data_IF_203074202334
#
_entry.id   IF_203074202334
#
_cell.length_a   1.000
_cell.length_b   1.000
_cell.length_c   1.000
_cell.angle_alpha   90.00
_cell.angle_beta   90.00
_cell.angle_gamma   90.00
#
_symmetry.space_group_name_H-M   'P 1'
#
loop_
_entity.id
_entity.type
_entity.pdbx_description
1 polymer ?
#
# COMPACT_ATOMS: atom_id res chain seq x y z
N UNK A 1 14.26 -11.70 -27.59
CA UNK A 1 15.96 -12.47 -26.51
C UNK A 1 15.14 -13.90 -25.65
N UNK A 2 14.07 -14.59 -26.21
CA UNK A 2 13.79 -15.36 -25.14
C UNK A 2 14.61 -16.76 -26.04
N UNK A 3 14.74 -16.40 -27.30
CA UNK A 3 15.52 -17.80 -28.09
C UNK A 3 16.69 -18.08 -27.94
N UNK A 4 17.36 -16.51 -27.69
CA UNK A 4 19.16 -16.64 -27.26
C UNK A 4 19.10 -17.31 -25.63
N UNK A 5 18.44 -17.42 -24.98
CA UNK A 5 18.77 -17.82 -23.94
C UNK A 5 17.94 -19.13 -23.68
N UNK A 6 17.39 -19.66 -24.81
CA UNK A 6 17.42 -21.56 -24.92
C UNK A 6 18.61 -21.93 -25.59
N UNK A 7 19.37 -21.14 -26.47
CA UNK A 7 20.63 -21.45 -26.93
C UNK A 7 21.49 -21.67 -26.48
N UNK A 8 21.67 -20.99 -25.37
CA UNK A 8 22.75 -20.42 -24.08
C UNK A 8 22.69 -21.48 -23.61
N UNK A 9 21.92 -22.16 -23.11
CA UNK A 9 21.22 -23.23 -22.04
C UNK A 9 21.43 -24.62 -22.59
N UNK A 10 21.39 -24.75 -23.70
CA UNK A 10 21.22 -25.79 -24.54
C UNK A 10 23.06 -26.14 -24.77
N UNK A 11 23.66 -25.20 -25.16
CA UNK A 11 25.35 -25.20 -25.17
C UNK A 11 25.97 -25.58 -24.10
N UNK A 12 25.48 -24.83 -22.92
CA UNK A 12 25.48 -25.38 -21.59
C UNK A 12 25.52 -26.59 -21.35
N UNK A 13 24.66 -27.20 -21.22
CA UNK A 13 24.17 -28.25 -21.19
C UNK A 13 25.37 -29.25 -22.18
N UNK A 14 25.42 -29.50 -23.35
CA UNK A 14 26.26 -30.02 -24.16
C UNK A 14 28.01 -29.76 -23.61
N UNK A 15 27.84 -28.76 -23.30
CA UNK A 15 29.42 -28.43 -22.26
C UNK A 15 29.95 -28.99 -20.71
N UNK A 16 28.84 -29.84 -20.15
CA UNK A 16 28.90 -30.71 -19.72
C UNK A 16 28.79 -29.55 -17.77
N UNK A 17 28.88 -28.16 -18.26
CA UNK A 17 28.30 -27.40 -16.79
C UNK A 17 27.11 -27.81 -16.37
N UNK A 18 27.76 -27.79 -15.03
CA UNK A 18 26.38 -28.93 -14.20
C UNK A 18 25.59 -26.86 -14.48
N UNK A 19 24.09 -27.68 -15.04
CA UNK A 19 22.89 -26.50 -14.56
C UNK A 19 22.37 -27.17 -13.53
N UNK A 20 22.01 -25.75 -12.85
CA UNK A 20 21.29 -25.79 -11.21
C UNK A 20 20.08 -26.52 -11.71
N UNK A 21 20.10 -28.04 -11.03
CA UNK A 21 19.03 -29.07 -10.75
C UNK A 21 17.91 -27.89 -10.48
N UNK A 22 16.87 -26.86 -11.59
CA UNK A 22 16.24 -26.24 -10.25
C UNK A 22 14.81 -27.16 -9.35
N UNK A 23 14.75 -28.00 -10.12
CA UNK A 23 13.36 -29.55 -9.70
C UNK A 23 14.44 -29.27 -8.06
N UNK A 24 15.49 -29.82 -7.57
CA UNK A 24 15.87 -29.58 -6.01
C UNK A 24 15.02 -27.84 -5.15
N UNK A 25 15.51 -26.92 -6.28
CA UNK A 25 14.70 -25.44 -5.07
C UNK A 25 12.87 -25.91 -5.11
N UNK A 26 12.57 -26.11 -6.50
CA UNK A 26 10.93 -26.35 -5.82
C UNK A 26 10.88 -27.67 -6.14
N UNK A 27 11.20 -28.67 -4.88
CA UNK A 27 11.40 -29.69 -4.37
C UNK A 27 9.90 -30.92 -4.88
N UNK A 28 10.30 -31.55 -5.93
CA UNK A 28 9.08 -32.63 -6.23
C UNK A 28 8.84 -33.75 -4.96
N UNK A 29 8.36 -32.49 -3.65
CA UNK A 29 7.34 -33.01 -3.10
C UNK A 29 6.11 -32.76 -3.18
N UNK A 30 5.61 -33.75 -2.85
CA UNK A 30 3.73 -33.64 -2.58
C UNK A 30 3.85 -32.71 -1.94
N UNK A 31 4.01 -31.44 -1.55
CA UNK A 31 3.42 -30.51 -0.80
C UNK A 31 2.22 -30.23 -1.33
N UNK A 32 1.15 -31.31 -0.64
CA UNK A 32 -0.32 -31.33 -0.78
C UNK A 32 -0.07 -29.58 0.08
N UNK A 33 -0.88 -29.36 -1.27
CA UNK A 33 -1.34 -27.76 -0.55
C UNK A 33 -1.90 -27.87 0.56
N UNK A 34 -1.94 -27.47 1.38
CA UNK A 34 -2.72 -27.42 2.76
C UNK A 34 -3.47 -26.59 2.84
N UNK A 35 -4.89 -26.84 1.89
CA UNK A 35 -6.10 -25.90 1.57
C UNK A 35 -6.28 -25.87 3.38
N UNK A 36 -6.45 -24.50 3.48
CA UNK A 36 -7.36 -24.46 5.22
C UNK A 36 -8.47 -25.01 4.91
N UNK A 37 -8.90 -25.66 6.26
CA UNK A 37 -10.40 -26.65 6.32
C UNK A 37 -11.44 -25.09 6.88
N UNK A 38 -12.22 -25.82 5.90
CA UNK A 38 -13.45 -24.77 6.48
C UNK A 38 -13.77 -23.83 7.65
N UNK A 39 -13.38 -24.39 8.66
CA UNK A 39 -13.30 -24.11 10.12
C UNK A 39 -12.00 -23.26 9.81
N UNK A 40 -10.98 -23.31 9.53
CA UNK A 40 -9.82 -22.56 9.70
C UNK A 40 -10.06 -21.14 9.15
N UNK A 41 -10.40 -21.71 7.61
CA UNK A 41 -11.11 -20.26 6.89
C UNK A 41 -11.78 -19.23 7.40
N UNK A 42 -12.55 -19.77 8.19
CA UNK A 42 -14.07 -19.42 8.79
C UNK A 42 -13.05 -18.43 10.11
N UNK A 43 -12.40 -18.75 10.71
CA UNK A 43 -11.04 -18.41 11.76
C UNK A 43 -10.79 -17.27 11.20
N UNK A 44 -10.18 -17.18 9.99
CA UNK A 44 -9.05 -16.30 9.58
C UNK A 44 -9.81 -15.24 9.01
N UNK A 45 -11.12 -15.39 8.69
CA UNK A 45 -12.17 -14.60 7.50
C UNK A 45 -11.81 -13.15 8.58
N UNK A 46 -12.41 -12.85 9.50
CA UNK A 46 -12.27 -11.42 10.00
C UNK A 46 -11.26 -10.59 9.44
N UNK A 47 -9.31 -11.29 9.69
CA UNK A 47 -8.34 -10.73 8.86
C UNK A 47 -8.39 -10.34 7.94
N UNK A 48 -9.13 -11.32 6.82
CA UNK A 48 -8.88 -11.61 5.46
C UNK A 48 -10.03 -10.28 4.70
N UNK A 49 -10.92 -10.16 5.43
CA UNK A 49 -11.90 -8.75 5.64
C UNK A 49 -11.46 -7.48 5.65
N UNK A 50 -10.71 -7.39 6.81
CA UNK A 50 -9.88 -6.44 6.81
C UNK A 50 -9.40 -6.26 5.88
N UNK A 51 -7.98 -6.95 5.41
CA UNK A 51 -6.80 -6.58 4.59
C UNK A 51 -7.66 -6.39 3.36
N UNK A 52 -8.73 -7.26 2.91
CA UNK A 52 -9.80 -6.56 1.51
C UNK A 52 -9.91 -5.48 1.71
N UNK A 53 -10.64 -4.57 2.51
CA UNK A 53 -11.41 -3.47 2.91
C UNK A 53 -9.74 -2.31 2.81
N UNK A 54 -8.65 -2.76 3.22
CA UNK A 54 -7.91 -2.21 3.64
C UNK A 54 -7.56 -2.05 1.83
N UNK A 55 -7.15 -3.22 0.97
CA UNK A 55 -6.78 -3.08 -0.22
C UNK A 55 -7.91 -1.81 -0.97
N UNK A 56 -9.03 -2.06 -0.83
CA UNK A 56 -10.20 -1.79 -1.61
C UNK A 56 -9.61 0.02 -1.48
N UNK A 57 -9.33 0.36 0.40
CA UNK A 57 -9.17 1.56 0.80
C UNK A 57 -7.65 2.31 -0.14
N UNK A 58 -6.78 1.30 -0.15
CA UNK A 58 -5.27 1.49 -0.68
C UNK A 58 -5.66 2.10 -2.24
N UNK A 59 -6.09 1.21 -2.82
CA UNK A 59 -6.59 1.83 -4.21
C UNK A 59 -7.28 2.84 -4.46
N UNK A 60 -8.04 3.09 -3.97
CA UNK A 60 -9.06 4.17 -3.58
C UNK A 60 -8.43 5.71 -3.71
N UNK A 61 -7.10 5.03 -2.75
CA UNK A 61 -5.83 6.38 -2.74
C UNK A 61 -5.08 6.93 -3.75
N UNK A 62 -4.65 5.31 -3.94
CA UNK A 62 -3.62 5.87 -5.65
C UNK A 62 -4.42 6.15 -6.74
N UNK A 63 -5.78 5.54 -6.86
CA UNK A 63 -6.88 6.20 -7.78
C UNK A 63 -6.83 8.11 -7.73
N UNK A 64 -6.93 8.46 -6.26
CA UNK A 64 -7.39 9.57 -6.13
C UNK A 64 -6.07 10.77 -5.84
N UNK A 65 -4.99 9.95 -5.50
CA UNK A 65 -3.87 10.46 -5.91
C UNK A 65 -3.38 10.73 -7.66
N UNK A 66 -3.52 9.93 -8.71
CA UNK A 66 -3.84 10.28 -10.25
C UNK A 66 -4.81 10.84 -10.34
N UNK A 67 -6.31 11.00 -9.79
CA UNK A 67 -6.64 11.71 -9.77
C UNK A 67 -6.70 13.41 -9.96
N UNK A 68 -5.86 13.83 -8.86
CA UNK A 68 -6.20 14.60 -8.82
C UNK A 68 -4.71 15.72 -9.65
N UNK A 69 -4.45 15.05 -10.68
CA UNK A 69 -3.31 15.10 -11.05
C UNK A 69 -4.20 15.55 -12.76
N UNK A 70 -4.76 14.44 -12.92
CA UNK A 70 -5.62 14.68 -14.23
C UNK A 70 -6.34 15.34 -14.13
N UNK A 71 -7.53 16.08 -12.87
CA UNK A 71 -8.23 17.22 -12.75
C UNK A 71 -7.74 18.24 -12.83
N UNK A 72 -6.43 18.25 -12.84
CA UNK A 72 -5.48 19.90 -12.49
C UNK A 72 -5.15 19.73 -14.20
N UNK A 73 -4.50 18.89 -14.76
CA UNK A 73 -4.08 19.52 -16.20
C UNK A 73 -5.53 19.75 -16.93
N UNK A 74 -6.85 18.98 -17.20
CA UNK A 74 -7.97 19.41 -17.06
C UNK A 74 -8.18 20.61 -17.23
N UNK A 75 -8.49 21.37 -15.62
CA UNK A 75 -8.77 22.36 -15.42
C UNK A 75 -8.17 23.71 -14.92
N UNK A 76 -7.01 23.83 -15.77
CA UNK A 76 -5.81 24.67 -15.40
C UNK A 76 -6.14 25.44 -16.30
N UNK A 77 -5.98 26.66 -16.26
CA UNK A 77 -5.52 27.53 -17.75
C UNK A 77 -4.20 26.91 -18.02
N UNK A 78 -4.16 27.57 -19.56
CA UNK A 78 -2.49 27.51 -19.62
C UNK A 78 -1.61 28.73 -19.44
N UNK A 79 -0.30 28.23 -18.96
CA UNK A 79 0.55 28.68 -18.67
C UNK A 79 0.88 30.50 -19.26
N UNK A 80 1.94 31.36 -18.77
CA UNK A 80 2.42 32.31 -19.46
C UNK A 80 3.07 32.06 -20.94
N UNK A 81 3.52 30.85 -21.36
CA UNK A 81 3.57 30.67 -22.43
C UNK A 81 2.71 29.64 -23.34
N UNK A 82 1.48 30.09 -23.18
CA UNK A 82 0.20 29.36 -23.65
C UNK A 82 0.33 28.16 -23.69
N UNK A 83 1.05 27.32 -23.08
CA UNK A 83 0.86 25.77 -23.10
C UNK A 83 0.30 25.43 -21.55
N UNK A 84 -0.62 24.26 -21.90
CA UNK A 84 -1.31 23.67 -20.67
C UNK A 84 0.06 22.89 -19.72
N UNK A 85 -0.31 23.01 -18.41
CA UNK A 85 1.02 22.25 -17.41
C UNK A 85 0.88 20.63 -17.76
N UNK A 86 2.08 20.10 -18.16
CA UNK A 86 1.98 18.62 -18.54
C UNK A 86 2.05 17.78 -17.12
N UNK A 87 1.43 16.59 -17.34
CA UNK A 87 2.03 15.29 -16.35
C UNK A 87 2.92 15.31 -15.37
N UNK A 88 4.03 15.84 -16.65
CA UNK A 88 4.96 15.77 -15.48
C UNK A 88 5.58 16.88 -14.91
N UNK A 89 5.13 17.56 -14.77
CA UNK A 89 4.93 19.16 -14.27
C UNK A 89 4.23 19.01 -12.90
N UNK A 90 2.80 18.70 -13.09
CA UNK A 90 2.48 18.38 -12.06
C UNK A 90 2.30 17.18 -11.25
N UNK A 91 2.90 16.37 -11.68
CA UNK A 91 3.51 14.85 -10.78
C UNK A 91 5.03 15.12 -9.83
N UNK A 92 5.95 15.71 -10.77
CA UNK A 92 7.29 16.33 -10.55
C UNK A 92 7.62 17.28 -10.52
N UNK A 93 6.81 18.13 -11.18
CA UNK A 93 7.75 19.47 -11.07
C UNK A 93 7.50 20.73 -9.87
N UNK A 94 7.80 21.62 -10.06
CA UNK A 94 7.19 23.03 -9.47
C UNK A 94 6.08 23.83 -9.64
N UNK A 95 4.88 22.86 -10.18
CA UNK A 95 4.13 23.34 -10.54
C UNK A 95 3.14 23.19 -9.20
N UNK A 96 2.39 24.60 -9.37
CA UNK A 96 1.66 24.29 -8.08
C UNK A 96 2.65 24.69 -6.50
N UNK A 97 3.53 24.89 -7.04
CA UNK A 97 4.21 25.38 -5.29
C UNK A 97 4.30 26.84 -5.15
N UNK A 98 4.51 27.10 -3.85
CA UNK A 98 4.65 28.73 -3.38
C UNK A 98 5.00 30.07 -4.79
N UNK A 99 5.82 29.52 -5.40
CA UNK A 99 6.17 30.47 -6.43
C UNK A 99 5.66 30.45 -7.71
N UNK A 100 4.77 29.46 -7.94
CA UNK A 100 4.43 29.17 -9.28
C UNK A 100 3.00 28.29 -9.54
N UNK A 101 1.98 28.69 -8.70
CA UNK A 101 0.64 28.40 -8.67
C UNK A 101 -0.37 28.46 -7.54
N UNK A 102 -2.15 28.37 -8.10
CA UNK A 102 -2.59 29.04 -6.73
C UNK A 102 -2.35 27.99 -5.78
N UNK A 103 -2.78 28.45 -4.78
CA UNK A 103 -3.01 27.85 -3.25
C UNK A 103 -4.42 26.71 -3.44
N UNK A 104 -4.86 26.75 -4.27
CA UNK A 104 -6.47 25.67 -4.72
C UNK A 104 -5.31 24.86 -5.23
N UNK A 105 -4.70 24.83 -6.50
CA UNK A 105 -3.81 23.53 -6.92
C UNK A 105 -2.73 22.84 -6.30
N UNK A 106 -2.15 24.02 -5.12
CA UNK A 106 -1.00 23.02 -4.51
C UNK A 106 -1.52 22.22 -3.20
N UNK A 107 -3.17 22.91 -2.71
CA UNK A 107 -3.63 21.73 -1.84
C UNK A 107 -4.42 20.36 -2.79
N UNK A 108 -5.05 20.81 -3.73
CA UNK A 108 -5.52 19.18 -3.94
C UNK A 108 -4.13 18.57 -4.42
N UNK A 109 -3.05 18.66 -4.96
CA UNK A 109 -2.07 18.04 -5.43
C UNK A 109 -1.27 17.63 -4.08
N UNK A 110 -0.98 18.18 -3.17
CA UNK A 110 -0.83 17.82 -1.86
C UNK A 110 -1.22 16.79 -1.16
N UNK A 111 -2.97 16.79 -1.28
CA UNK A 111 -3.91 16.21 -0.59
C UNK A 111 -3.84 14.76 -1.43
N UNK A 112 -4.06 15.00 -2.59
CA UNK A 112 -3.02 13.59 -2.96
C UNK A 112 -2.44 12.63 -2.48
N UNK A 113 -1.30 13.65 -3.15
CA UNK A 113 0.19 12.76 -2.58
C UNK A 113 0.36 12.39 -1.10
N UNK A 114 -0.03 13.66 -0.30
CA UNK A 114 -0.03 13.12 1.14
C UNK A 114 -0.99 11.76 1.86
N UNK A 115 -2.14 11.90 1.03
CA UNK A 115 -2.62 10.51 1.36
C UNK A 115 -2.56 9.21 1.26
N UNK A 116 -1.88 9.53 0.27
CA UNK A 116 -1.36 8.26 -0.55
C UNK A 116 -0.01 7.65 0.17
N UNK A 117 1.11 8.34 0.29
CA UNK A 117 1.98 8.23 0.85
C UNK A 117 1.59 7.88 2.49
N UNK A 118 1.32 8.98 3.43
CA UNK A 118 1.29 8.59 4.39
C UNK A 118 0.28 6.82 5.08
N UNK A 119 -0.64 6.99 3.95
CA UNK A 119 -0.93 5.67 3.55
C UNK A 119 0.11 4.36 3.47
N UNK A 120 0.72 4.26 2.20
CA UNK A 120 2.43 3.44 2.57
C UNK A 120 2.91 3.34 3.14
N UNK A 121 3.30 4.54 3.99
CA UNK A 121 4.28 4.74 5.02
C UNK A 121 4.11 3.74 6.24
N UNK A 122 2.73 3.73 6.42
CA UNK A 122 2.02 2.88 7.56
C UNK A 122 1.58 1.52 7.30
N UNK A 123 1.62 1.11 5.91
CA UNK A 123 1.29 -0.22 5.36
C UNK A 123 1.80 -1.22 5.99
N UNK A 124 3.42 -0.99 6.00
CA UNK A 124 4.22 -2.79 6.51
C UNK A 124 4.08 -2.61 7.73
N UNK A 125 4.08 -2.05 8.91
CA UNK A 125 3.83 -1.91 10.21
C UNK A 125 2.28 -2.61 10.30
N UNK A 126 1.40 -1.84 9.49
CA UNK A 126 -0.03 -1.99 9.92
C UNK A 126 -0.51 -3.53 9.11
N UNK A 127 0.19 -3.79 8.19
CA UNK A 127 -0.57 -5.33 7.98
C UNK A 127 0.32 -6.64 8.75
N UNK A 128 1.74 -6.26 8.76
CA UNK A 128 2.28 -7.15 9.73
C UNK A 128 2.00 -7.36 11.27
N UNK A 129 1.29 -6.06 11.87
CA UNK A 129 0.92 -6.22 13.27
C UNK A 129 -0.77 -7.19 13.43
N UNK A 130 -1.21 -6.45 12.36
CA UNK A 130 -2.60 -6.95 11.94
C UNK A 130 -2.45 -8.61 12.34
N UNK A 131 -1.54 -9.29 10.97
CA UNK A 131 -1.91 -10.48 10.98
C UNK A 131 -0.86 -11.10 12.02
N UNK A 132 0.04 -10.94 12.79
CA UNK A 132 0.81 -11.22 13.32
C UNK A 132 -0.65 -11.34 15.13
N UNK A 133 -1.12 -10.05 15.02
CA UNK A 133 -1.80 -10.10 16.53
C UNK A 133 -2.90 -11.28 16.20
N UNK A 134 -3.23 -11.06 15.20
CA UNK A 134 -4.68 -11.98 14.63
C UNK A 134 -4.11 -13.61 14.79
N UNK A 135 -2.88 -13.90 14.35
CA UNK A 135 -2.58 -15.46 14.39
C UNK A 135 -2.17 -15.77 15.82
N UNK A 136 -1.32 -15.18 16.55
CA UNK A 136 -0.61 -15.23 17.26
C UNK A 136 -1.44 -15.07 18.99
N UNK A 137 -1.51 -13.77 18.79
CA UNK A 137 -3.24 -13.10 19.99
C UNK A 137 -4.71 -13.55 20.05
N UNK A 138 -5.17 -12.94 19.26
CA UNK A 138 -6.88 -12.34 19.23
C UNK A 138 -6.96 -12.44 17.52
N UNK A 139 -7.92 -13.06 16.97
CA UNK A 139 -8.55 -12.27 15.56
C UNK A 139 -9.50 -10.91 15.86
N UNK A 140 -10.25 -11.30 17.10
CA UNK A 140 -11.33 -10.79 16.35
C UNK A 140 -10.57 -9.10 17.31
N UNK A 141 -10.10 -9.06 17.94
CA UNK A 141 -9.22 -7.45 18.70
C UNK A 141 -8.57 -7.10 17.17
N UNK A 142 -8.02 -8.00 16.79
CA UNK A 142 -6.64 -7.75 15.40
C UNK A 142 -8.06 -7.37 14.42
N UNK A 143 -8.98 -8.38 14.17
CA UNK A 143 -10.06 -7.47 13.38
C UNK A 143 -10.82 -5.76 13.57
N UNK A 144 -11.17 -5.77 14.90
CA UNK A 144 -11.78 -4.50 15.52
C UNK A 144 -10.70 -3.38 15.56
N UNK A 145 -9.45 -3.35 15.76
CA UNK A 145 -8.36 -2.34 15.59
C UNK A 145 -8.12 -2.41 14.21
N UNK A 146 -7.79 -3.02 13.37
CA UNK A 146 -7.97 -2.72 12.22
C UNK A 146 -9.20 -2.24 10.75
N UNK A 147 -10.01 -2.16 11.10
CA UNK A 147 -11.34 -1.22 11.52
C UNK A 147 -11.25 -0.32 11.72
N UNK A 148 -11.07 -0.19 13.26
CA UNK A 148 -10.90 1.11 13.25
C UNK A 148 -9.57 1.89 12.37
N UNK A 149 -8.05 1.20 12.18
CA UNK A 149 -7.30 1.79 11.51
C UNK A 149 -7.81 2.18 9.91
N UNK A 150 -8.64 1.77 9.78
CA UNK A 150 -9.24 2.00 7.88
C UNK A 150 -9.95 3.07 7.88
N UNK A 151 -11.02 3.37 9.36
CA UNK A 151 -11.75 4.23 9.25
C UNK A 151 -10.85 5.91 9.52
N UNK A 152 -9.99 5.43 10.67
CA UNK A 152 -9.24 6.96 10.54
C UNK A 152 -7.78 7.40 9.31
N UNK A 153 -7.46 6.13 8.71
CA UNK A 153 -7.23 6.62 7.31
C UNK A 153 -8.00 7.28 6.51
N UNK A 154 -9.19 6.98 6.34
CA UNK A 154 -10.13 7.58 5.06
C UNK A 154 -10.39 8.77 6.17
N UNK A 155 -10.92 9.33 7.29
CA UNK A 155 -10.80 10.37 7.67
C UNK A 155 -9.24 11.74 7.13
N UNK A 156 -8.16 10.52 6.92
CA UNK A 156 -7.11 11.28 6.84
C UNK A 156 -7.28 12.75 5.48
N UNK A 157 -7.96 12.77 4.29
CA UNK A 157 -8.03 13.44 3.57
C UNK A 157 -8.76 14.42 3.86
N UNK A 158 -9.45 14.19 4.57
CA UNK A 158 -10.34 15.08 4.86
C UNK A 158 -10.08 16.55 5.86
N UNK A 159 -9.16 15.58 7.30
CA UNK A 159 -8.56 16.74 7.83
C UNK A 159 -7.43 17.13 7.61
N UNK A 160 -6.77 16.50 6.67
CA UNK A 160 -5.44 16.81 5.79
C UNK A 160 -5.59 18.90 5.79
N UNK A 161 -6.77 18.62 4.90
CA UNK A 161 -6.57 20.31 4.54
C UNK A 161 -7.02 21.55 5.54
N UNK A 162 -7.38 21.01 7.17
CA UNK A 162 -7.05 21.50 7.97
C UNK A 162 -5.80 22.04 8.88
N UNK A 163 -4.96 21.32 8.37
CA UNK A 163 -3.71 21.47 8.88
C UNK A 163 -3.60 20.76 10.46
N UNK A 164 -2.87 20.98 11.16
CA UNK A 164 -2.51 20.93 12.29
C UNK A 164 -2.94 21.83 13.42
N UNK A 165 -3.72 21.07 14.92
CA UNK A 165 -3.74 20.10 14.72
C UNK A 165 -4.64 18.71 14.75
N UNK A 166 -5.65 18.74 13.39
CA UNK A 166 -6.79 18.57 12.74
C UNK A 166 -6.24 17.29 12.11
N UNK A 167 -4.69 17.21 11.99
CA UNK A 167 -4.69 15.86 10.82
C UNK A 167 -3.83 15.38 12.29
N UNK A 168 -3.02 15.01 13.70
CA UNK A 168 -3.07 14.14 14.47
C UNK A 168 -4.10 13.53 15.09
N UNK A 169 -5.56 13.50 14.41
CA UNK A 169 -6.73 12.97 15.18
C UNK A 169 -7.16 11.73 14.20
N UNK A 170 -6.03 11.92 12.74
CA UNK A 170 -6.53 10.67 11.84
C UNK A 170 -5.32 9.82 12.41
N UNK A 171 -4.26 10.49 12.83
CA UNK A 171 -2.76 10.07 12.31
C UNK A 171 -2.09 9.40 13.70
N UNK A 172 -2.68 9.90 14.92
CA UNK A 172 -1.82 9.03 15.84
C UNK A 172 -3.13 8.21 16.65
N UNK A 173 -4.51 8.15 16.17
CA UNK A 173 -5.24 6.57 16.50
C UNK A 173 -4.66 5.62 15.87
N UNK A 174 -3.95 6.07 14.74
CA UNK A 174 -3.47 4.74 13.76
C UNK A 174 -2.45 4.20 14.44
N UNK A 175 -1.30 5.07 14.61
CA UNK A 175 -0.02 5.13 15.22
C UNK A 175 -0.27 3.63 16.64
N UNK A 176 -1.22 4.22 17.52
CA UNK A 176 -1.62 3.90 18.74
C UNK A 176 -2.08 2.04 18.58
N UNK A 177 -3.19 1.96 17.44
CA UNK A 177 -3.53 1.04 17.19
C UNK A 177 -2.69 -0.52 16.72
N UNK A 178 -1.63 0.21 15.35
CA UNK A 178 -0.43 -0.66 15.11
C UNK A 178 0.34 -1.06 16.59
N UNK A 179 0.74 -0.31 17.26
CA UNK A 179 1.60 -0.57 18.62
C UNK A 179 0.80 -1.46 19.30
N UNK A 180 -0.53 -1.20 19.55
CA UNK A 180 -1.03 -2.11 20.48
C UNK A 180 -1.72 -3.43 19.75
N UNK A 181 -1.67 -3.45 18.71
CA UNK A 181 -1.51 -5.09 17.96
C UNK A 181 -0.28 -5.37 17.81
N UNK A 182 0.65 -4.87 17.73
CA UNK A 182 2.30 -5.03 17.55
C UNK A 182 2.76 -6.04 19.09
N UNK A 183 2.01 -5.21 20.22
CA UNK A 183 2.49 -5.49 21.64
C UNK A 183 1.73 -6.50 22.02
N UNK A 184 0.36 -6.69 21.61
CA UNK A 184 -0.18 -8.23 21.77
C UNK A 184 0.13 -9.17 20.61
N UNK A 185 0.54 -9.09 19.69
CA UNK A 185 1.52 -10.40 19.25
C UNK A 185 2.89 -11.00 20.07
N UNK A 186 3.64 -9.88 20.40
CA UNK A 186 4.90 -9.88 20.84
C UNK A 186 4.51 -10.52 22.28
N UNK A 187 3.65 -10.03 23.20
CA UNK A 187 3.28 -10.88 24.66
C UNK A 187 2.89 -11.96 24.08
N UNK A 188 2.44 -12.68 23.27
CA UNK A 188 1.81 -14.13 23.09
C UNK A 188 2.55 -14.95 22.43
N UNK A 189 3.93 -14.69 22.26
CA UNK A 189 5.26 -15.24 21.74
C UNK A 189 5.90 -15.15 22.82
N UNK A 190 6.26 -14.59 23.96
CA UNK A 190 6.70 -14.70 25.58
C UNK A 190 6.13 -15.72 26.19
#
# INVERSE_FOLDING_TARGET
MWNRARAALEEARIMGVPTINTSTWFGAGTASAAVLTPAQVAAVAPLVRVTAAYIVMYYSFCFFQSWSKLYLRRTLPPNADGKKPTLVQLKYGAYGSKNNGSPRTRTLRLLGDRTFLNTLEQAPPFLVSLWACGLLADVELAAFCGKGYIFFRCLYPIVFRKGMPWLLLSTVPCYNLIWYMLFRAVVACA
#
